data_IF_699025311435
#
_entry.id   IF_699025311435
#
_cell.length_a   1.000
_cell.length_b   1.000
_cell.length_c   1.000
_cell.angle_alpha   90.00
_cell.angle_beta   90.00
_cell.angle_gamma   90.00
#
_symmetry.space_group_name_H-M   'P 1'
#
loop_
_entity.id
_entity.type
_entity.pdbx_description
1 polymer ?
#
# COMPACT_ATOMS: atom_id res chain seq x y z
N UNK A 1 -14.85 -38.16 41.29
CA UNK A 1 -14.07 -37.97 39.75
C UNK A 1 -13.40 -36.74 38.95
N UNK A 2 -12.17 -36.33 39.19
CA UNK A 2 -11.98 -34.96 38.77
C UNK A 2 -11.74 -34.95 37.59
N UNK A 3 -12.60 -34.85 36.72
CA UNK A 3 -12.18 -33.93 34.82
C UNK A 3 -11.06 -33.70 34.45
N UNK A 4 -9.60 -34.51 34.22
CA UNK A 4 -8.85 -34.51 33.91
C UNK A 4 -9.11 -33.08 32.26
N UNK A 5 -8.97 -32.22 32.15
CA UNK A 5 -9.30 -31.38 31.49
C UNK A 5 -8.83 -31.81 30.18
N UNK A 6 -9.03 -31.96 29.19
CA UNK A 6 -8.64 -32.50 27.61
C UNK A 6 -8.33 -30.85 26.59
N UNK A 7 -6.63 -31.10 27.15
CA UNK A 7 -6.15 -29.75 26.34
C UNK A 7 -6.43 -30.20 24.84
N UNK A 8 -7.34 -29.39 24.17
CA UNK A 8 -7.09 -29.09 22.90
C UNK A 8 -6.14 -28.70 22.42
N UNK A 9 -5.61 -29.68 21.40
CA UNK A 9 -3.71 -29.38 20.12
C UNK A 9 -4.48 -28.41 19.53
N UNK A 10 -3.63 -26.84 19.92
CA UNK A 10 -3.83 -26.26 19.30
C UNK A 10 -3.28 -25.65 18.68
N UNK A 11 -3.35 -25.36 17.12
CA UNK A 11 -2.03 -24.90 16.22
C UNK A 11 -1.69 -23.59 16.47
N UNK A 12 0.03 -23.40 15.91
CA UNK A 12 0.56 -22.68 16.25
C UNK A 12 0.18 -20.88 15.84
N UNK A 13 -0.77 -20.91 14.62
CA UNK A 13 -1.84 -20.41 13.89
C UNK A 13 -2.67 -20.22 14.67
N UNK A 14 -3.29 -20.52 15.39
CA UNK A 14 -4.31 -20.22 16.43
C UNK A 14 -3.70 -20.12 17.76
N UNK A 15 -3.25 -20.43 18.52
CA UNK A 15 -2.29 -19.42 19.38
C UNK A 15 -1.80 -18.23 18.69
N UNK A 16 -1.44 -17.77 17.77
CA UNK A 16 -0.85 -16.43 17.39
C UNK A 16 -2.11 -15.49 17.39
N UNK A 17 -3.46 -16.17 16.68
CA UNK A 17 -4.76 -15.58 16.66
C UNK A 17 -5.44 -15.58 17.88
N UNK A 18 -5.17 -16.17 19.15
CA UNK A 18 -6.02 -16.23 19.97
C UNK A 18 -4.97 -15.04 20.86
N UNK A 19 -3.88 -15.03 21.41
CA UNK A 19 -2.99 -14.05 21.73
C UNK A 19 -2.91 -12.65 21.23
N UNK A 20 -2.88 -12.64 19.83
CA UNK A 20 -3.12 -11.51 18.91
C UNK A 20 -4.74 -11.33 19.66
N UNK A 21 -5.92 -11.19 19.93
CA UNK A 21 -7.32 -11.17 20.50
C UNK A 21 -7.17 -10.61 21.93
N UNK A 22 -6.27 -11.26 22.97
CA UNK A 22 -6.44 -11.19 24.15
C UNK A 22 -5.60 -9.48 24.03
N UNK A 23 -4.70 -9.12 23.55
CA UNK A 23 -3.87 -8.49 23.58
C UNK A 23 -4.57 -7.09 22.95
N UNK A 24 -5.42 -7.41 22.11
CA UNK A 24 -6.44 -6.39 21.46
C UNK A 24 -7.46 -5.87 22.42
N UNK A 25 -8.16 -6.96 22.88
CA UNK A 25 -9.14 -6.74 24.16
C UNK A 25 -8.78 -6.31 25.16
N UNK A 26 -7.17 -6.53 25.66
CA UNK A 26 -6.72 -5.81 26.85
C UNK A 26 -6.16 -4.31 26.81
N UNK A 27 -5.55 -3.98 25.65
CA UNK A 27 -5.12 -2.88 25.22
C UNK A 27 -5.29 -1.51 24.20
N UNK A 28 -6.84 -2.33 23.52
CA UNK A 28 -7.92 -1.26 22.66
C UNK A 28 -6.59 -1.16 20.90
N UNK A 29 -7.26 -0.46 20.19
CA UNK A 29 -7.06 -0.40 19.18
C UNK A 29 -5.89 0.71 19.34
N UNK A 30 -5.36 1.90 20.10
CA UNK A 30 -4.62 2.82 20.19
C UNK A 30 -3.54 2.11 20.33
N UNK A 31 -3.39 1.09 21.35
CA UNK A 31 -1.99 -0.10 21.36
C UNK A 31 -1.42 -0.06 20.30
N UNK A 32 -2.36 -0.86 18.97
CA UNK A 32 -2.26 -1.38 17.74
C UNK A 32 -1.36 -0.26 17.18
N UNK A 33 -2.28 1.06 16.68
CA UNK A 33 -2.06 1.97 16.20
C UNK A 33 -0.48 2.66 16.93
N UNK A 34 0.50 2.59 17.72
CA UNK A 34 0.95 3.19 18.61
C UNK A 34 1.96 1.95 18.27
N UNK A 35 2.33 1.21 18.19
CA UNK A 35 3.34 -0.24 17.82
C UNK A 35 3.73 -0.11 16.22
N UNK A 36 2.67 0.09 15.66
CA UNK A 36 2.26 0.37 14.80
C UNK A 36 3.43 1.23 14.02
N UNK A 37 3.28 2.52 14.32
CA UNK A 37 4.24 3.81 13.69
C UNK A 37 5.19 3.64 14.51
N UNK A 38 5.33 2.97 16.02
CA UNK A 38 7.21 3.19 16.56
C UNK A 38 7.56 1.54 15.21
N UNK A 39 6.86 0.72 14.69
CA UNK A 39 7.76 0.04 14.12
C UNK A 39 7.91 0.57 13.05
N UNK A 40 7.02 1.46 12.27
CA UNK A 40 7.46 2.03 10.95
C UNK A 40 8.65 2.67 10.75
N UNK A 41 8.58 3.98 11.97
CA UNK A 41 9.25 4.83 12.22
C UNK A 41 10.86 4.26 12.33
N UNK A 42 10.98 2.73 12.95
CA UNK A 42 12.31 2.31 13.20
C UNK A 42 12.94 1.74 11.94
N UNK A 43 12.00 0.96 11.34
CA UNK A 43 12.19 0.81 9.55
C UNK A 43 12.37 2.07 8.71
N UNK A 44 12.06 3.08 9.13
CA UNK A 44 12.00 4.21 8.43
C UNK A 44 13.81 4.98 8.83
N UNK A 45 14.29 4.27 9.65
CA UNK A 45 15.37 5.17 10.12
C UNK A 45 16.13 4.44 9.70
N UNK A 46 16.27 2.84 9.72
CA UNK A 46 16.92 1.70 8.87
C UNK A 46 17.30 1.70 7.94
N UNK A 47 16.11 1.42 7.14
CA UNK A 47 16.15 1.63 5.96
C UNK A 47 16.39 2.73 4.59
N UNK A 48 17.49 2.51 3.63
CA UNK A 48 17.50 3.21 2.42
C UNK A 48 15.80 3.57 1.80
N UNK A 49 16.37 4.65 1.14
CA UNK A 49 15.46 4.88 -0.36
C UNK A 49 15.25 3.84 -1.62
N UNK A 50 16.28 2.74 -1.49
CA UNK A 50 16.04 1.87 -2.81
C UNK A 50 15.66 1.19 -2.05
N UNK A 51 15.48 0.22 -0.67
CA UNK A 51 14.54 -0.32 0.11
C UNK A 51 13.05 -0.31 -0.18
N UNK A 52 12.26 1.16 -0.08
CA UNK A 52 11.11 1.00 -0.42
C UNK A 52 11.26 1.42 -1.98
N UNK A 53 11.75 1.52 -2.83
CA UNK A 53 12.00 1.65 -4.20
C UNK A 53 11.75 -0.54 -4.36
N UNK A 54 12.92 -1.10 -3.73
CA UNK A 54 12.40 -2.81 -4.12
C UNK A 54 11.16 -3.19 -3.65
N UNK A 55 10.49 -2.87 -2.61
CA UNK A 55 9.31 -3.11 -1.76
C UNK A 55 8.20 -2.77 -2.52
N UNK A 56 8.46 -1.86 -2.89
CA UNK A 56 7.37 -1.11 -4.10
C UNK A 56 6.71 -1.69 -5.90
N UNK A 57 8.17 -1.98 -6.33
CA UNK A 57 8.79 -2.98 -7.22
C UNK A 57 7.39 -3.93 -7.45
N UNK A 58 8.39 -5.34 -5.87
CA UNK A 58 8.07 -6.41 -5.80
C UNK A 58 6.74 -6.46 -5.57
N UNK A 59 5.75 -5.21 -4.60
CA UNK A 59 4.57 -5.52 -4.52
C UNK A 59 3.65 -5.19 -6.02
N UNK A 60 4.37 -3.92 -6.94
CA UNK A 60 3.34 -3.95 -8.50
C UNK A 60 3.49 -5.50 -8.97
N UNK A 61 4.93 -5.75 -9.21
CA UNK A 61 4.80 -7.48 -10.08
C UNK A 61 4.08 -8.34 -9.34
N UNK A 62 3.84 -8.69 -8.26
CA UNK A 62 2.77 -9.09 -7.13
C UNK A 62 1.68 -9.24 -8.20
N UNK A 63 1.28 -7.67 -8.04
CA UNK A 63 -0.27 -7.51 -8.47
C UNK A 63 -0.39 -7.54 -9.07
N UNK A 64 0.39 -7.52 -10.78
CA UNK A 64 0.84 -8.03 -12.41
C UNK A 64 0.54 -9.17 -12.44
N UNK A 65 1.74 -10.03 -11.89
CA UNK A 65 1.29 -11.28 -11.94
C UNK A 65 -0.23 -12.11 -11.62
N UNK A 66 -0.76 -11.40 -10.55
CA UNK A 66 -1.92 -11.71 -9.84
C UNK A 66 -2.92 -11.46 -11.09
N UNK A 67 -3.12 -10.34 -11.99
CA UNK A 67 -4.21 -9.21 -12.12
C UNK A 67 -4.46 -9.32 -13.75
N UNK A 68 -3.20 -9.13 -14.45
CA UNK A 68 -2.93 -9.04 -15.94
C UNK A 68 -2.63 -7.43 -16.17
N UNK A 69 -2.75 -7.20 -17.32
CA UNK A 69 -2.46 -5.79 -17.55
C UNK A 69 -3.84 -4.71 -17.69
N UNK A 70 -5.35 -6.01 -17.98
CA UNK A 70 -6.66 -5.65 -17.78
C UNK A 70 -7.37 -4.91 -16.65
N UNK A 71 -6.55 -5.07 -15.47
CA UNK A 71 -6.74 -4.64 -14.48
C UNK A 71 -6.23 -3.38 -14.12
N UNK A 72 -5.24 -2.50 -14.73
CA UNK A 72 -4.06 -1.40 -14.93
C UNK A 72 -5.04 -0.48 -15.54
N UNK A 73 -5.39 -0.95 -17.09
CA UNK A 73 -6.93 -0.03 -17.95
C UNK A 73 -7.88 0.29 -16.89
N UNK A 74 -8.46 -1.01 -16.19
CA UNK A 74 -9.78 -0.65 -15.33
C UNK A 74 -9.46 0.49 -14.50
N UNK A 75 -8.54 0.49 -13.40
CA UNK A 75 -8.27 1.18 -12.12
C UNK A 75 -8.14 2.62 -12.91
N UNK A 76 -6.95 3.00 -13.91
CA UNK A 76 -6.88 3.82 -14.58
C UNK A 76 -8.19 4.58 -15.08
N UNK A 77 -8.98 3.80 -16.28
CA UNK A 77 -10.35 4.74 -15.88
C UNK A 77 -11.50 5.02 -14.97
N UNK A 78 -10.73 4.22 -14.04
CA UNK A 78 -12.08 4.48 -12.81
C UNK A 78 -11.13 5.44 -11.81
N UNK A 79 -10.00 5.43 -12.04
CA UNK A 79 -9.37 7.02 -11.46
C UNK A 79 -9.58 8.19 -12.56
N UNK A 80 -9.24 8.06 -13.57
CA UNK A 80 -9.73 9.32 -14.29
C UNK A 80 -11.30 9.69 -14.28
N UNK A 81 -11.83 9.01 -14.37
CA UNK A 81 -14.07 9.39 -14.62
C UNK A 81 -14.06 9.66 -12.71
N UNK A 82 -13.16 9.16 -11.73
CA UNK A 82 -13.35 10.32 -10.14
C UNK A 82 -12.19 11.40 -10.33
N UNK A 83 -11.84 11.29 -11.44
CA UNK A 83 -11.25 13.07 -11.58
C UNK A 83 -11.73 13.67 -12.69
N UNK A 84 -12.34 13.26 -13.08
CA UNK A 84 -13.16 14.40 -14.14
C UNK A 84 -14.52 14.49 -13.71
N UNK A 85 -15.22 13.60 -12.71
CA UNK A 85 -16.55 14.26 -11.64
C UNK A 85 -16.04 15.14 -10.58
N UNK A 86 -15.08 15.00 -10.02
CA UNK A 86 -14.16 16.16 -8.82
C UNK A 86 -14.09 17.32 -10.02
N UNK A 87 -13.19 17.42 -10.77
CA UNK A 87 -12.59 18.76 -11.45
C UNK A 87 -13.03 19.12 -12.35
N UNK A 88 -14.25 18.43 -13.43
CA UNK A 88 -14.66 19.16 -14.90
C UNK A 88 -13.32 18.85 -15.72
N UNK A 89 -13.86 19.10 -16.94
CA UNK A 89 -12.65 19.23 -17.92
C UNK A 89 -11.68 19.94 -18.42
N UNK A 90 -11.96 21.46 -17.96
CA UNK A 90 -10.75 22.20 -17.49
C UNK A 90 -9.38 21.72 -16.90
N UNK A 91 -9.78 21.04 -15.80
CA UNK A 91 -8.71 20.16 -15.33
C UNK A 91 -8.07 19.52 -16.12
N UNK A 92 -8.40 18.70 -17.13
CA UNK A 92 -7.96 17.89 -18.33
C UNK A 92 -7.07 18.87 -18.92
N UNK A 93 -7.67 20.02 -19.33
CA UNK A 93 -6.71 20.52 -20.42
C UNK A 93 -5.69 21.15 -19.97
N UNK A 94 -5.70 21.37 -18.56
CA UNK A 94 -4.80 22.40 -17.91
C UNK A 94 -3.60 21.08 -17.70
N UNK A 95 -3.66 20.13 -17.18
CA UNK A 95 -3.06 18.91 -16.92
C UNK A 95 -1.94 18.18 -18.03
N UNK A 96 -3.32 18.20 -19.52
CA UNK A 96 -2.66 18.22 -20.49
C UNK A 96 -1.94 19.15 -20.80
N UNK A 97 -1.96 20.38 -21.14
CA UNK A 97 -0.90 21.50 -21.56
C UNK A 97 0.31 21.20 -20.76
N UNK A 98 0.28 21.36 -19.12
CA UNK A 98 1.19 20.97 -17.93
C UNK A 98 2.44 19.68 -18.70
N UNK A 99 1.29 18.87 -19.37
CA UNK A 99 2.03 17.49 -19.78
C UNK A 99 3.20 17.74 -20.85
N UNK A 100 2.08 18.27 -21.84
CA UNK A 100 3.17 18.70 -22.84
C UNK A 100 4.01 19.78 -23.07
N UNK A 101 4.05 20.70 -22.51
CA UNK A 101 4.87 21.50 -22.12
C UNK A 101 6.40 20.72 -21.30
N UNK A 102 5.75 19.98 -20.64
CA UNK A 102 7.07 18.75 -19.48
C UNK A 102 7.98 18.05 -20.95
N UNK A 103 7.26 17.62 -22.04
CA UNK A 103 7.75 16.55 -22.79
C UNK A 103 8.35 17.86 -23.58
N UNK A 104 7.92 19.41 -24.29
CA UNK A 104 8.89 19.85 -25.31
C UNK A 104 10.09 20.25 -24.17
N UNK A 105 9.98 21.05 -23.10
CA UNK A 105 11.00 21.27 -22.51
C UNK A 105 12.21 20.00 -22.19
N UNK A 106 11.88 18.62 -22.10
CA UNK A 106 12.80 17.46 -22.52
C UNK A 106 13.24 17.18 -23.44
N UNK A 107 12.36 16.90 -25.16
CA UNK A 107 12.77 17.82 -26.62
C UNK A 107 13.73 18.91 -26.41
N UNK A 108 14.12 19.75 -26.19
CA UNK A 108 14.92 20.85 -26.37
C UNK A 108 16.45 20.28 -26.47
N UNK A 109 17.05 19.93 -27.62
CA UNK A 109 18.09 19.28 -28.17
C UNK A 109 19.05 20.29 -27.40
N UNK A 110 20.24 19.40 -26.38
CA UNK A 110 21.16 20.96 -25.81
C UNK A 110 21.78 21.11 -27.15
N UNK A 111 21.70 22.94 -26.80
CA UNK A 111 22.51 23.24 -28.15
C UNK A 111 23.80 23.33 -28.22
N UNK A 112 23.93 22.73 -29.50
CA UNK A 112 25.44 22.92 -29.75
C UNK A 112 26.33 24.37 -29.59
#
# INVERSE_FOLDING_TARGET
MTKKGETQEMTVREAGRKGGRVVRDKYGPAFYSEIGRKGGQAVAQAKSPEFYSMIGKKGGEAVRAKHGSSFYAEIGKKGGQAVKAKHGPEYYSRIGKKGGEAVKRGKTPASA
#
